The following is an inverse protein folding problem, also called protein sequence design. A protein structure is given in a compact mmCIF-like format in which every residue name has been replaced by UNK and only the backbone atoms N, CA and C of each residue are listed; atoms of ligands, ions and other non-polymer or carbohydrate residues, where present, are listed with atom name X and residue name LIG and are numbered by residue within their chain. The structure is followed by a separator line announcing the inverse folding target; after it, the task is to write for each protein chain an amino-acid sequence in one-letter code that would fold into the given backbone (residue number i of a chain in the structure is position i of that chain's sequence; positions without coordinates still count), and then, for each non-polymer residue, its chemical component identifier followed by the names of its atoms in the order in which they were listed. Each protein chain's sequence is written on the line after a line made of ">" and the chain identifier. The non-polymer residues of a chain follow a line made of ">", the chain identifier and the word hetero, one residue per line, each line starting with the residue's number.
data_IF_160852798365
#
_entry.id   IF_160852798365
#
_cell.length_a   1.000
_cell.length_b   1.000
_cell.length_c   1.000
_cell.angle_alpha   90.00
_cell.angle_beta   90.00
_cell.angle_gamma   90.00
#
_symmetry.space_group_name_H-M   'P 1'
#
loop_
_entity.id
_entity.type
_entity.pdbx_description
1 polymer ?
#
# COMPACT_ATOMS: atom_id res chain seq x y z
N UNK A 1 28.81 -10.68 -1.99
CA UNK A 1 27.26 -11.20 -1.68
C UNK A 1 26.56 -10.91 -0.50
N UNK A 2 26.45 -11.55 0.13
CA UNK A 2 26.40 -11.18 1.52
C UNK A 2 26.43 -10.19 2.33
N UNK A 3 27.59 -9.35 2.11
CA UNK A 3 27.59 -7.83 2.43
C UNK A 3 27.11 -6.81 1.74
N UNK A 4 26.51 -7.18 0.83
CA UNK A 4 25.99 -6.39 -0.44
C UNK A 4 24.10 -6.38 0.14
N UNK A 5 23.83 -7.46 0.27
CA UNK A 5 22.28 -7.97 1.15
C UNK A 5 22.00 -7.43 2.77
N UNK A 6 23.32 -7.24 3.59
CA UNK A 6 23.37 -7.10 4.93
C UNK A 6 23.27 -5.40 4.74
N UNK A 7 23.64 -4.69 4.02
CA UNK A 7 24.05 -3.09 3.58
C UNK A 7 22.43 -2.91 3.34
N UNK A 8 22.07 -3.39 2.28
CA UNK A 8 20.71 -3.56 2.22
C UNK A 8 19.46 -3.59 2.98
N UNK A 9 19.60 -4.38 3.71
CA UNK A 9 19.17 -5.05 5.23
C UNK A 9 18.75 -3.79 5.91
N UNK A 10 19.84 -3.43 6.00
CA UNK A 10 20.50 -2.41 7.17
C UNK A 10 20.08 -1.16 6.87
N UNK A 11 19.72 -0.73 5.83
CA UNK A 11 19.18 0.77 5.16
C UNK A 11 17.78 0.77 5.17
N UNK A 12 17.08 -0.52 5.06
CA UNK A 12 15.90 -0.72 5.33
C UNK A 12 15.51 -0.15 6.37
N UNK A 13 16.24 -0.25 8.27
CA UNK A 13 15.59 -0.54 9.15
C UNK A 13 15.13 1.10 9.64
N UNK A 14 15.88 2.04 9.35
CA UNK A 14 15.56 3.58 9.51
C UNK A 14 14.36 3.98 9.05
N UNK A 15 13.71 3.48 8.05
CA UNK A 15 12.38 4.34 7.47
C UNK A 15 11.32 3.01 7.93
N UNK A 16 11.71 1.78 7.98
CA UNK A 16 10.83 0.81 8.83
C UNK A 16 10.17 1.26 10.43
N UNK A 17 11.26 1.66 11.04
CA UNK A 17 11.18 1.99 12.12
C UNK A 17 10.47 3.29 12.39
N UNK A 18 10.70 4.18 11.66
CA UNK A 18 9.85 5.55 11.39
C UNK A 18 8.76 4.75 11.46
N UNK A 19 8.42 4.09 9.81
CA UNK A 19 6.71 3.65 9.94
C UNK A 19 6.07 3.06 10.76
N UNK A 20 6.78 2.30 11.77
CA UNK A 20 6.25 1.56 12.46
C UNK A 20 6.16 2.70 13.49
N UNK A 21 7.34 3.48 14.79
CA UNK A 21 6.84 4.49 15.12
C UNK A 21 5.61 5.42 15.29
N UNK A 22 5.70 6.26 13.76
CA UNK A 22 4.98 6.73 13.50
C UNK A 22 3.33 6.48 13.75
N UNK A 23 3.58 5.19 13.02
CA UNK A 23 1.78 4.37 13.40
C UNK A 23 1.52 4.14 14.76
N UNK A 24 2.40 4.08 15.74
CA UNK A 24 2.23 3.71 16.89
C UNK A 24 1.63 4.95 17.48
N UNK A 25 2.58 6.26 17.39
CA UNK A 25 2.25 7.44 18.12
C UNK A 25 1.02 7.97 17.18
N UNK A 26 0.55 7.58 16.25
CA UNK A 26 -0.76 8.25 15.64
C UNK A 26 -2.17 7.18 16.40
N UNK A 27 -1.60 6.37 16.65
CA UNK A 27 -2.36 5.30 17.13
C UNK A 27 -2.58 5.76 18.49
N UNK A 28 -2.17 5.75 19.29
CA UNK A 28 -2.23 6.60 20.38
C UNK A 28 -3.13 7.87 20.26
N UNK A 29 -2.68 8.82 19.89
CA UNK A 29 -3.57 10.03 19.63
C UNK A 29 -5.16 9.63 19.11
N UNK A 30 -5.30 8.78 18.32
CA UNK A 30 -6.64 8.14 17.90
C UNK A 30 -6.97 8.56 16.73
N UNK A 31 -5.25 8.77 15.76
CA UNK A 31 -5.77 9.38 14.39
C UNK A 31 -5.82 7.70 13.80
N UNK A 32 -5.59 6.56 14.07
CA UNK A 32 -6.06 5.70 13.87
C UNK A 32 -7.95 5.62 13.51
N UNK A 33 -8.58 5.63 14.56
CA UNK A 33 -9.84 5.95 14.95
C UNK A 33 -10.71 6.96 13.64
N UNK A 34 -10.22 7.83 13.61
CA UNK A 34 -10.26 9.37 12.74
C UNK A 34 -9.50 8.73 11.12
N UNK A 35 -8.66 8.16 10.73
CA UNK A 35 -8.47 7.77 9.44
C UNK A 35 -9.84 6.55 9.02
N UNK A 36 -9.84 5.63 10.10
CA UNK A 36 -11.22 4.27 10.03
C UNK A 36 -12.72 5.23 9.31
N UNK A 37 -12.83 6.73 10.03
CA UNK A 37 -14.29 6.77 10.30
C UNK A 37 -14.07 7.84 8.90
N UNK A 38 -12.60 8.35 8.60
CA UNK A 38 -12.96 9.57 7.14
C UNK A 38 -12.93 8.67 6.03
N UNK A 39 -11.71 7.35 5.92
CA UNK A 39 -11.46 6.68 4.74
C UNK A 39 -12.07 5.57 4.88
N UNK A 40 -12.67 4.71 5.44
CA UNK A 40 -13.49 3.72 5.39
C UNK A 40 -14.77 3.99 4.23
N UNK A 41 -15.50 4.97 4.36
CA UNK A 41 -16.85 4.90 3.40
C UNK A 41 -15.84 5.09 1.69
N UNK A 42 -14.80 5.87 1.67
CA UNK A 42 -13.65 5.96 0.45
C UNK A 42 -13.50 4.51 0.13
N UNK A 43 -12.59 3.94 1.04
CA UNK A 43 -11.84 2.14 0.57
C UNK A 43 -12.63 1.07 0.42
N UNK A 44 -13.72 1.21 1.68
CA UNK A 44 -14.32 0.24 1.52
C UNK A 44 -15.29 -0.30 0.33
N UNK A 45 -16.14 0.67 -0.14
CA UNK A 45 -16.76 0.48 -1.49
C UNK A 45 -15.88 0.12 -2.36
N UNK A 46 -14.58 0.85 -2.85
CA UNK A 46 -13.47 0.63 -4.09
C UNK A 46 -12.48 -0.53 -3.60
N UNK A 47 -11.61 -1.11 -2.25
CA UNK A 47 -11.15 -1.96 -2.32
C UNK A 47 -11.51 -3.12 -1.44
N UNK A 48 -12.55 -2.58 -0.31
CA UNK A 48 -13.36 -3.73 0.52
C UNK A 48 -11.95 -3.91 1.77
N UNK A 49 -11.57 -2.68 2.00
CA UNK A 49 -10.83 -2.56 3.14
C UNK A 49 -10.98 -1.75 4.19
N UNK A 50 -11.13 -2.01 5.17
CA UNK A 50 -11.30 -0.80 6.26
C UNK A 50 -10.73 0.89 6.13
N UNK A 51 -11.01 1.76 6.53
CA UNK A 51 -10.11 2.73 6.51
C UNK A 51 -8.90 3.17 7.26
N UNK A 52 -8.59 2.40 7.99
CA UNK A 52 -7.23 2.36 8.85
C UNK A 52 -6.30 2.24 8.40
N UNK A 53 -6.63 1.42 6.79
CA UNK A 53 -5.48 0.52 6.32
C UNK A 53 -4.49 2.00 5.33
N UNK A 54 -5.74 3.29 5.11
CA UNK A 54 -4.94 4.37 4.19
C UNK A 54 -4.21 5.04 4.41
N UNK A 55 -3.09 4.74 5.87
CA UNK A 55 -1.87 5.19 6.31
C UNK A 55 -0.86 4.32 5.46
N UNK A 56 -0.87 2.71 5.41
CA UNK A 56 -0.45 1.75 4.79
C UNK A 56 -0.56 2.36 3.01
N UNK A 57 -1.23 2.65 2.43
CA UNK A 57 -1.67 2.67 1.41
C UNK A 57 -0.83 3.88 0.72
N UNK A 58 -1.03 5.08 1.50
CA UNK A 58 -0.53 6.61 1.42
C UNK A 58 1.13 6.14 1.50
N UNK A 59 1.76 5.31 2.41
CA UNK A 59 2.91 5.30 2.52
C UNK A 59 3.46 4.65 1.79
N UNK A 60 2.59 3.95 1.14
CA UNK A 60 3.40 2.70 -0.13
C UNK A 60 3.63 3.76 -1.36
N UNK A 61 2.94 4.73 -1.72
CA UNK A 61 2.93 5.40 -3.01
C UNK A 61 4.31 5.97 -3.02
N UNK A 62 4.91 6.10 -1.62
CA UNK A 62 6.72 6.87 -1.58
C UNK A 62 7.18 5.83 -1.51
N UNK A 63 6.84 4.88 -0.51
CA UNK A 63 7.78 3.39 0.12
C UNK A 63 7.53 2.10 0.10
N UNK A 64 7.26 1.60 -0.57
CA UNK A 64 6.91 0.13 -0.66
C UNK A 64 7.03 -0.52 0.75
N UNK A 65 8.47 -0.56 0.85
CA UNK A 65 9.08 -1.18 2.25
C UNK A 65 7.93 -0.73 3.18
N UNK A 66 8.28 0.69 3.33
CA UNK A 66 7.54 1.38 5.03
C UNK A 66 5.70 1.04 4.70
N UNK A 67 5.26 1.46 3.62
CA UNK A 67 3.75 0.86 3.34
C UNK A 67 3.18 -0.75 3.77
N UNK A 68 4.52 -1.86 3.44
CA UNK A 68 4.52 -2.96 3.92
C UNK A 68 4.48 -3.48 5.29
N UNK A 69 5.43 -2.89 5.61
CA UNK A 69 5.49 -3.18 7.31
C UNK A 69 4.25 -2.39 8.11
N UNK A 70 3.94 -1.29 7.88
CA UNK A 70 2.39 -0.85 8.09
C UNK A 70 1.56 -1.72 7.92
N UNK A 71 1.16 -2.23 6.68
CA UNK A 71 0.29 -3.60 6.48
C UNK A 71 0.41 -4.64 7.42
N UNK A 72 1.97 -5.48 7.62
CA UNK A 72 2.30 -6.22 8.23
C UNK A 72 1.63 -5.81 9.68
N UNK A 73 1.99 -4.80 9.99
CA UNK A 73 1.86 -4.49 11.74
C UNK A 73 0.19 -4.43 12.12
N UNK A 74 -0.67 -3.93 10.92
CA UNK A 74 -2.48 -4.09 11.17
C UNK A 74 -2.60 -5.81 11.10
N UNK A 75 -2.42 -6.67 10.15
CA UNK A 75 -2.47 -7.42 10.50
C UNK A 75 -1.87 -8.41 11.43
N UNK A 76 -0.73 -8.32 12.07
CA UNK A 76 0.05 -8.66 13.29
C UNK A 76 -1.29 -8.03 14.89
N UNK A 77 -1.51 -7.17 14.60
CA UNK A 77 -2.83 -6.42 15.45
C UNK A 77 -3.89 -7.18 15.52
N UNK A 78 -4.40 -8.12 14.53
CA UNK A 78 -5.75 -8.75 14.22
C UNK A 78 -6.63 -7.26 13.57
N UNK A 79 -6.17 -6.55 12.97
CA UNK A 79 -7.06 -5.12 12.89
C UNK A 79 -7.65 -5.41 11.31
N UNK A 80 -6.95 -5.92 10.77
CA UNK A 80 -7.22 -6.68 9.29
C UNK A 80 -7.33 -7.87 8.76
N UNK A 81 -8.13 -8.38 8.50
CA UNK A 81 -8.23 -10.14 7.77
C UNK A 81 -7.46 -10.13 6.86
N UNK A 82 -6.99 -11.52 6.86
CA UNK A 82 -6.07 -12.05 5.25
C UNK A 82 -6.47 -11.97 3.82
N UNK A 83 -7.71 -11.73 3.82
CA UNK A 83 -8.24 -11.53 2.80
C UNK A 83 -8.24 -10.05 2.59
N UNK A 84 -8.14 -9.23 3.70
CA UNK A 84 -8.04 -7.56 3.16
C UNK A 84 -6.44 -7.73 2.82
N UNK A 85 -5.59 -8.32 3.80
CA UNK A 85 -3.95 -8.57 3.57
C UNK A 85 -3.64 -8.68 2.25
N UNK A 86 -4.38 -9.64 1.35
CA UNK A 86 -4.00 -9.86 0.29
C UNK A 86 -4.85 -8.75 -0.37
N UNK A 87 -5.79 -8.24 -0.56
CA UNK A 87 -6.03 -7.21 -1.57
C UNK A 87 -5.01 -5.80 -1.39
N UNK A 88 -4.66 -5.66 0.06
CA UNK A 88 -3.69 -4.43 0.21
C UNK A 88 -2.25 -5.02 -0.48
N UNK A 89 -2.04 -6.26 -0.35
CA UNK A 89 -0.41 -6.64 -0.81
C UNK A 89 -0.86 -6.67 -2.23
N UNK A 90 -1.61 -6.59 -3.10
CA UNK A 90 -1.69 -6.66 -4.45
C UNK A 90 -1.63 -5.03 -5.19
N UNK A 91 -2.47 -3.97 -4.25
CA UNK A 91 -2.55 -2.89 -4.26
C UNK A 91 -1.49 -2.47 -4.82
N UNK A 92 -0.32 -2.90 -2.98
CA UNK A 92 1.20 -1.98 -3.22
C UNK A 92 1.71 -2.57 -3.79
N UNK A 93 1.83 -3.86 -4.53
CA UNK A 93 2.62 -4.46 -5.52
C UNK A 93 2.24 -3.99 -7.11
N UNK A 94 1.25 -3.86 -7.48
CA UNK A 94 0.69 -3.00 -8.81
C UNK A 94 1.41 -2.03 -8.90
N UNK A 95 2.65 -1.62 -9.08
CA UNK A 95 3.07 -0.08 -9.25
C UNK A 95 3.37 0.23 -7.78
N UNK A 96 4.76 -0.59 -6.77
CA UNK A 96 5.26 -0.18 -6.03
C UNK A 96 6.18 1.29 -5.81
N UNK A 97 6.26 1.65 -4.65
CA UNK A 97 6.71 2.87 -4.71
C UNK A 97 6.29 4.26 -5.84
N UNK A 98 5.29 4.10 -6.31
CA UNK A 98 4.62 5.01 -7.76
C UNK A 98 4.87 6.44 -7.68
N UNK A 99 4.93 7.27 -6.76
CA UNK A 99 5.79 8.88 -7.11
C UNK A 99 6.69 8.38 -6.83
N UNK A 100 7.64 7.98 -5.82
CA UNK A 100 9.26 7.61 -5.70
C UNK A 100 9.81 7.03 -7.33
N UNK A 101 9.31 6.30 -7.55
CA UNK A 101 9.64 5.28 -8.87
C UNK A 101 9.58 6.52 -9.88
N UNK A 102 8.14 6.87 -9.99
CA UNK A 102 7.59 8.21 -11.32
C UNK A 102 8.31 8.96 -11.63
N UNK A 103 8.81 9.83 -10.48
CA UNK A 103 9.39 11.12 -10.47
C UNK A 103 10.90 10.85 -10.27
N UNK A 104 11.67 9.84 -9.61
CA UNK A 104 13.23 9.34 -9.15
C UNK A 104 13.51 8.82 -10.68
N UNK A 105 13.31 7.29 -10.95
CA UNK A 105 13.61 6.36 -11.97
C UNK A 105 13.34 6.90 -13.27
N UNK A 106 12.03 6.83 -13.23
CA UNK A 106 10.82 7.28 -14.73
C UNK A 106 10.77 8.83 -15.19
N UNK A 107 12.03 9.65 -14.24
CA UNK A 107 12.32 10.93 -14.67
C UNK A 107 13.11 11.22 -16.14
N UNK A 108 14.08 10.13 -16.19
CA UNK A 108 14.66 9.42 -17.56
C UNK A 108 14.35 9.57 -18.36
N UNK A 109 12.94 9.55 -18.79
CA UNK A 109 11.77 9.43 -19.82
C UNK A 109 11.16 10.29 -20.26
N UNK A 110 11.54 11.55 -19.13
CA UNK A 110 10.47 12.48 -18.93
C UNK A 110 10.83 13.71 -20.44
N UNK A 111 11.99 13.65 -21.03
CA UNK A 111 12.09 14.32 -22.29
C UNK A 111 12.02 13.56 -23.82
N UNK A 112 11.26 12.48 -23.28
CA UNK A 112 10.82 11.54 -24.32
C UNK A 112 8.99 11.69 -24.52
N UNK A 113 8.51 11.84 -23.58
CA UNK A 113 7.26 11.92 -23.45
C UNK A 113 6.77 12.97 -24.49
N UNK A 114 5.52 12.85 -24.93
CA UNK A 114 5.00 13.68 -26.05
C UNK A 114 3.55 14.19 -25.32
N UNK A 115 3.09 13.85 -24.44
CA UNK A 115 1.96 14.29 -23.75
C UNK A 115 2.40 14.56 -22.20
N UNK A 116 1.36 14.98 -21.22
CA UNK A 116 2.20 16.28 -19.76
C UNK A 116 2.30 15.01 -18.78
N UNK A 117 3.15 14.66 -17.99
CA UNK A 117 3.64 14.16 -16.99
C UNK A 117 2.71 13.91 -16.26
N UNK A 118 1.92 14.35 -15.97
CA UNK A 118 0.28 14.23 -15.13
C UNK A 118 -0.23 12.99 -15.62
N UNK A 119 -0.69 12.54 -17.01
CA UNK A 119 -1.34 11.39 -17.81
C UNK A 119 -1.01 10.37 -17.79
N UNK A 120 0.45 10.00 -18.07
CA UNK A 120 0.69 8.49 -17.55
C UNK A 120 0.55 8.11 -16.25
N UNK A 121 1.30 9.59 -14.82
CA UNK A 121 1.10 8.98 -13.81
C UNK A 121 -0.36 8.62 -13.07
N UNK A 122 -1.41 9.94 -13.54
CA UNK A 122 -3.06 9.58 -13.58
C UNK A 122 -2.91 7.81 -13.85
N UNK A 123 -2.96 7.56 -15.07
CA UNK A 123 -3.18 6.36 -15.58
C UNK A 123 -2.88 5.12 -14.65
N UNK A 124 -1.41 5.29 -14.78
CA UNK A 124 -0.61 4.62 -13.51
C UNK A 124 -1.63 4.15 -11.92
N UNK A 125 -2.11 5.64 -11.39
CA UNK A 125 -2.87 5.35 -10.55
C UNK A 125 -3.74 5.05 -10.72
N UNK A 126 -4.74 5.07 -11.95
CA UNK A 126 -5.97 4.09 -11.67
C UNK A 126 -6.27 2.87 -11.76
N UNK A 127 -4.99 2.46 -12.77
CA UNK A 127 -4.33 0.92 -13.41
C UNK A 127 -4.68 0.28 -12.09
N UNK A 128 -3.85 0.88 -10.79
CA UNK A 128 -3.08 0.77 -9.45
C UNK A 128 -4.55 -0.14 -8.73
N UNK A 129 -5.70 1.03 -8.83
CA UNK A 129 -6.94 0.67 -8.43
C UNK A 129 -7.93 -0.59 -9.10
N UNK A 130 -7.77 -0.38 -10.58
CA UNK A 130 -8.49 -1.28 -11.09
C UNK A 130 -7.93 -3.07 -11.03
N UNK A 131 -6.15 -3.14 -10.66
CA UNK A 131 -5.85 -4.53 -10.38
C UNK A 131 -6.23 -5.08 -8.97
N UNK A 132 -6.24 -4.13 -7.91
CA UNK A 132 -6.78 -3.92 -6.79
C UNK A 132 -8.08 -4.57 -6.58
N UNK A 133 -9.43 -4.05 -7.07
CA UNK A 133 -10.88 -4.25 -7.31
C UNK A 133 -10.74 -5.95 -8.55
N UNK A 134 -9.78 -5.92 -9.51
CA UNK A 134 -10.15 -7.27 -9.87
C UNK A 134 -9.23 -8.62 -9.35
N UNK A 135 -8.74 -8.23 -8.03
CA UNK A 135 -7.91 -9.57 -7.28
C UNK A 135 -9.10 -9.52 -6.48
N UNK A 136 -9.78 -8.35 -5.42
CA UNK A 136 -11.22 -8.70 -4.66
C UNK A 136 -12.02 -9.40 -5.45
N UNK A 137 -12.51 -9.25 -6.68
CA UNK A 137 -13.51 -9.72 -7.11
C UNK A 137 -13.05 -11.19 -7.81
N UNK A 138 -11.93 -11.73 -7.86
CA UNK A 138 -11.46 -12.94 -7.80
C UNK A 138 -11.43 -13.87 -6.27
N UNK A 139 -10.76 -13.20 -5.55
CA UNK A 139 -11.17 -13.55 -4.29
C UNK A 139 -12.90 -13.92 -3.64
N UNK A 140 -13.50 -13.16 -3.90
CA UNK A 140 -14.75 -13.08 -3.55
C UNK A 140 -15.74 -14.22 -4.67
N UNK A 141 -14.94 -14.78 -5.81
CA UNK A 141 -15.91 -15.38 -6.64
C UNK A 141 -15.54 -16.69 -6.54
N UNK A 142 -13.76 -16.99 -7.05
CA UNK A 142 -13.06 -17.82 -7.05
C UNK A 142 -12.87 -18.93 -5.74
N UNK A 143 -12.35 -17.88 -4.92
CA UNK A 143 -11.98 -18.38 -3.34
C UNK A 143 -12.38 -18.18 -2.24
N UNK A 144 -13.96 -17.77 -2.46
CA UNK A 144 -14.67 -17.32 -1.51
C UNK A 144 -14.74 -18.57 -0.32
N UNK A 145 -14.77 -19.75 -0.21
CA UNK A 145 -14.59 -20.58 0.40
C UNK A 145 -13.19 -20.75 1.39
N UNK A 146 -12.01 -20.09 0.97
CA UNK A 146 -10.99 -20.47 1.45
C UNK A 146 -10.79 -18.86 2.36
N UNK A 147 -11.75 -18.04 2.49
CA UNK A 147 -11.86 -16.54 3.30
C UNK A 147 -13.19 -16.85 4.00
N UNK A 148 -14.26 -17.90 4.18
CA UNK A 148 -15.34 -17.83 4.59
C UNK A 148 -15.55 -17.82 6.17
N UNK A 149 -14.57 -18.27 7.04
CA UNK A 149 -14.65 -18.38 8.55
C UNK A 149 -13.58 -16.66 8.68
N UNK A 150 -13.53 -15.82 7.74
CA UNK A 150 -12.66 -14.62 8.15
C UNK A 150 -14.06 -13.41 8.31
#
# INVERSE_FOLDING_TARGET
>A
MHAAVLWFALSLVPSVMLAIGCLEVLSHYGAIKAAHKLLTPLLRPLLGVPGLTGLALITDLQSTDAGAALTKELYDQDLITKKELTIIGSWQYSGAGLINNYFAIGSALFSYLTVPLLVPFLLMFVFKFVGAMFVRFVLNTVYKEDFKNE
#
